data_IF_163815300120
#
_entry.id   IF_163815300120
#
_cell.length_a   1.000
_cell.length_b   1.000
_cell.length_c   1.000
_cell.angle_alpha   90.00
_cell.angle_beta   90.00
_cell.angle_gamma   90.00
#
_symmetry.space_group_name_H-M   'P 1'
#
loop_
_entity.id
_entity.type
_entity.pdbx_description
1 polymer ?
#
# COMPACT_ATOMS: atom_id res chain seq x y z
N UNK A 1 -15.91 2.83 16.82
CA UNK A 1 -15.31 4.34 16.49
C UNK A 1 -16.34 5.09 15.80
N UNK A 2 -16.68 4.72 14.78
CA UNK A 2 -17.72 5.21 13.43
C UNK A 2 -18.70 5.46 14.05
N UNK A 3 -19.56 4.34 14.94
CA UNK A 3 -21.02 4.79 15.58
C UNK A 3 -20.84 5.44 16.87
N UNK A 4 -19.84 5.84 17.12
CA UNK A 4 -19.85 7.04 18.73
C UNK A 4 -19.54 8.62 18.03
N UNK A 5 -19.51 8.94 16.98
CA UNK A 5 -19.59 10.06 16.54
C UNK A 5 -20.54 11.04 16.45
N UNK A 6 -20.67 12.32 16.85
CA UNK A 6 -21.96 13.36 16.86
C UNK A 6 -21.66 14.15 15.66
N UNK A 7 -22.91 13.87 14.86
CA UNK A 7 -22.69 14.85 13.51
C UNK A 7 -23.09 16.73 14.40
N UNK A 8 -22.38 17.27 13.74
CA UNK A 8 -22.59 18.69 13.75
C UNK A 8 -23.27 19.05 12.64
N UNK A 9 -22.97 19.53 11.24
CA UNK A 9 -23.70 19.85 10.16
C UNK A 9 -23.78 18.46 8.99
N UNK A 10 -23.87 19.17 8.19
CA UNK A 10 -24.32 17.72 6.91
C UNK A 10 -22.46 16.92 6.82
N UNK A 11 -21.86 17.90 6.89
CA UNK A 11 -20.56 17.37 5.98
C UNK A 11 -19.18 17.47 7.71
N UNK A 12 -20.22 18.02 8.68
CA UNK A 12 -19.09 17.40 9.59
C UNK A 12 -19.79 17.25 10.92
N UNK A 13 -18.63 16.28 11.77
CA UNK A 13 -18.91 15.46 12.86
C UNK A 13 -17.61 15.57 13.68
N UNK A 14 -18.09 15.28 15.32
CA UNK A 14 -17.17 15.47 16.34
C UNK A 14 -16.90 14.17 16.54
N UNK A 15 -15.63 14.17 17.15
CA UNK A 15 -14.43 12.60 17.25
C UNK A 15 -14.74 13.03 18.86
N UNK A 16 -14.79 11.57 19.66
CA UNK A 16 -14.69 11.57 20.72
C UNK A 16 -13.13 12.06 21.05
N UNK A 17 -13.01 12.73 22.22
CA UNK A 17 -12.03 13.31 23.16
C UNK A 17 -10.72 12.64 23.45
N UNK A 18 -11.54 10.90 23.95
CA UNK A 18 -10.22 9.89 24.40
C UNK A 18 -9.67 9.61 22.97
N UNK A 19 -9.85 9.85 21.94
CA UNK A 19 -9.20 9.58 20.89
C UNK A 19 -8.40 10.63 20.10
N UNK A 20 -8.85 11.98 20.27
CA UNK A 20 -7.67 13.24 19.98
C UNK A 20 -6.24 12.90 20.86
N UNK A 21 -6.84 12.58 22.44
CA UNK A 21 -6.32 12.77 23.34
C UNK A 21 -4.49 11.64 22.61
N UNK A 22 -4.96 10.49 22.31
CA UNK A 22 -4.32 9.70 21.27
C UNK A 22 -3.63 10.01 20.13
N UNK A 23 -4.25 11.12 19.52
CA UNK A 23 -3.44 11.65 18.18
C UNK A 23 -2.83 12.75 18.85
N UNK A 24 -2.61 13.88 19.56
CA UNK A 24 -2.39 14.71 19.75
C UNK A 24 -0.99 14.60 20.84
N UNK A 25 -0.36 13.71 20.18
CA UNK A 25 1.03 13.60 21.07
C UNK A 25 1.81 15.06 21.08
N UNK A 26 2.96 15.27 21.70
CA UNK A 26 3.58 16.58 21.93
C UNK A 26 4.40 17.29 20.49
N UNK A 27 4.72 16.40 19.59
CA UNK A 27 5.15 16.88 18.11
C UNK A 27 3.98 17.13 16.81
N UNK A 28 2.85 16.71 16.81
CA UNK A 28 1.61 16.86 16.21
C UNK A 28 0.95 17.89 17.37
N UNK A 29 0.84 18.52 18.54
CA UNK A 29 0.32 19.81 19.05
C UNK A 29 1.38 20.85 18.74
N UNK A 30 2.83 20.71 18.98
CA UNK A 30 3.69 21.91 18.33
C UNK A 30 3.24 22.28 16.96
N UNK A 31 3.31 21.26 15.98
CA UNK A 31 3.16 21.59 14.74
C UNK A 31 1.42 22.28 15.04
N UNK A 32 0.39 22.04 15.19
CA UNK A 32 -0.44 22.92 15.88
C UNK A 32 -0.96 24.13 16.12
N UNK A 33 -0.18 24.01 17.14
CA UNK A 33 0.13 25.78 17.89
C UNK A 33 1.48 26.62 16.78
N UNK A 34 1.95 26.20 16.11
CA UNK A 34 2.80 26.97 15.35
C UNK A 34 2.58 27.45 14.00
N UNK A 35 1.14 26.93 13.46
CA UNK A 35 0.81 27.05 12.69
C UNK A 35 -0.74 27.84 12.95
N UNK A 36 -1.20 27.55 13.80
CA UNK A 36 -2.30 28.39 14.28
C UNK A 36 -2.04 29.89 14.66
N UNK A 37 -0.78 30.09 15.67
CA UNK A 37 -0.45 31.20 15.75
C UNK A 37 -0.02 32.18 14.68
N UNK A 38 0.07 31.69 13.24
CA UNK A 38 0.55 32.81 11.80
C UNK A 38 -0.84 32.36 11.62
N UNK A 39 -1.85 32.01 11.68
CA UNK A 39 -2.98 32.26 11.35
C UNK A 39 -3.50 31.36 10.74
N UNK A 40 -2.99 30.04 10.02
CA UNK A 40 -2.73 29.38 9.01
C UNK A 40 -3.84 28.35 9.73
N UNK A 41 -5.05 27.93 9.27
CA UNK A 41 -5.56 26.62 9.52
C UNK A 41 -4.65 25.80 8.81
N UNK A 42 -4.68 24.15 9.49
CA UNK A 42 -4.21 22.87 9.59
C UNK A 42 -4.84 21.75 9.72
N UNK A 43 -4.62 20.55 9.04
CA UNK A 43 -5.33 19.85 9.31
C UNK A 43 -4.98 18.22 9.11
N UNK A 44 -5.07 17.33 10.05
CA UNK A 44 -4.98 15.99 9.82
C UNK A 44 -5.86 15.58 8.63
N UNK A 45 -5.10 15.05 7.49
CA UNK A 45 -5.59 14.61 6.22
C UNK A 45 -5.44 12.72 5.82
N UNK A 46 -6.49 12.37 4.70
CA UNK A 46 -6.25 11.16 4.06
C UNK A 46 -5.62 10.20 4.66
N UNK A 47 -4.46 9.62 4.94
CA UNK A 47 -4.81 8.01 5.44
C UNK A 47 -4.95 7.69 6.56
N UNK A 48 -3.87 8.79 7.41
CA UNK A 48 -4.31 9.34 9.23
C UNK A 48 -5.70 8.86 9.47
N UNK A 49 -6.19 9.92 9.04
CA UNK A 49 -7.72 9.76 9.21
C UNK A 49 -8.83 8.64 8.97
N UNK A 50 -8.68 8.22 8.34
CA UNK A 50 -9.06 6.70 7.41
C UNK A 50 -8.91 5.67 9.11
N UNK A 51 -7.49 5.48 9.39
CA UNK A 51 -6.81 4.90 10.11
C UNK A 51 -7.29 5.35 11.23
N UNK A 52 -7.29 6.38 12.03
CA UNK A 52 -8.16 6.91 13.38
C UNK A 52 -9.11 6.96 13.43
N UNK A 53 -10.27 6.79 12.24
CA UNK A 53 -11.65 5.97 12.59
C UNK A 53 -12.24 4.72 12.00
N UNK A 54 -10.79 3.75 11.46
CA UNK A 54 -10.58 2.00 11.61
C UNK A 54 -10.03 1.76 13.58
N UNK A 55 -9.82 2.57 14.38
CA UNK A 55 -9.59 2.40 15.42
C UNK A 55 -7.84 1.95 15.60
N UNK A 56 -7.00 2.38 14.68
CA UNK A 56 -6.24 1.61 14.40
C UNK A 56 -4.86 3.51 14.87
N UNK A 57 -3.67 3.05 15.23
CA UNK A 57 -2.99 4.09 15.32
C UNK A 57 -2.39 4.61 13.86
N UNK A 58 -2.59 5.64 13.38
CA UNK A 58 -1.87 6.17 12.18
C UNK A 58 -0.41 5.76 12.53
N UNK A 59 0.53 5.17 11.24
CA UNK A 59 1.69 5.01 11.74
C UNK A 59 2.63 6.78 10.75
N UNK A 60 1.99 7.07 9.89
CA UNK A 60 2.33 8.42 9.44
C UNK A 60 0.99 9.28 9.02
N UNK A 61 1.62 10.67 9.94
CA UNK A 61 0.11 11.73 10.36
C UNK A 61 0.55 12.72 8.79
N UNK A 62 -0.23 13.28 7.54
CA UNK A 62 0.20 13.78 6.79
C UNK A 62 -1.12 15.36 7.24
N UNK A 63 -0.10 15.95 7.08
CA UNK A 63 -0.88 17.39 6.93
C UNK A 63 -1.20 18.15 5.91
N UNK A 64 -2.66 18.64 6.21
CA UNK A 64 -2.65 19.64 4.69
C UNK A 64 -2.72 21.30 5.22
N UNK A 65 -2.66 22.42 4.99
CA UNK A 65 -2.86 23.87 5.30
C UNK A 65 -3.05 24.51 4.62
N UNK A 66 -4.09 25.89 4.59
CA UNK A 66 -3.78 27.09 3.93
C UNK A 66 -2.51 27.59 3.48
N UNK A 67 -1.37 27.41 4.48
CA UNK A 67 -0.20 28.25 3.94
C UNK A 67 0.60 27.24 3.02
N UNK A 68 0.75 28.37 1.84
CA UNK A 68 1.97 28.54 0.72
C UNK A 68 3.02 27.85 1.40
N UNK A 69 4.12 27.10 0.49
CA UNK A 69 5.07 26.32 0.69
C UNK A 69 6.30 27.35 1.03
N UNK A 70 6.20 28.26 0.85
CA UNK A 70 7.77 29.14 1.31
C UNK A 70 6.59 29.48 2.90
N UNK A 71 5.43 29.44 2.88
CA UNK A 71 5.35 30.42 4.48
C UNK A 71 5.15 28.88 5.49
N UNK A 72 5.11 27.68 4.90
CA UNK A 72 5.50 26.69 5.59
C UNK A 72 7.03 26.65 6.15
N UNK A 73 7.90 26.73 5.12
CA UNK A 73 8.92 27.18 5.69
C UNK A 73 9.58 27.93 6.54
N UNK A 74 9.25 29.19 6.67
CA UNK A 74 8.98 30.48 7.13
C UNK A 74 8.48 30.03 8.33
N UNK A 75 7.90 29.40 8.56
CA UNK A 75 6.91 29.08 9.75
C UNK A 75 7.84 27.76 10.84
N UNK A 76 8.33 26.84 10.17
CA UNK A 76 9.48 26.20 10.74
C UNK A 76 10.79 26.70 10.98
N UNK A 77 11.28 27.38 10.01
CA UNK A 77 12.75 28.16 10.49
C UNK A 77 12.14 28.84 11.65
N UNK A 78 11.32 29.60 12.04
CA UNK A 78 11.12 30.60 12.94
C UNK A 78 10.80 30.14 14.30
N UNK A 79 10.13 28.54 14.02
CA UNK A 79 10.09 27.98 15.35
C UNK A 79 11.50 26.55 15.59
N UNK A 80 12.56 27.03 15.18
CA UNK A 80 13.41 26.14 15.07
C UNK A 80 13.31 24.76 15.16
N UNK A 81 12.40 24.33 13.55
CA UNK A 81 11.83 23.00 13.17
C UNK A 81 12.28 22.89 11.78
N UNK A 82 13.58 21.57 12.10
CA UNK A 82 13.86 21.03 10.44
C UNK A 82 12.77 21.02 9.83
N UNK A 83 13.03 21.72 8.61
CA UNK A 83 12.23 21.45 7.52
C UNK A 83 12.95 21.00 6.02
N UNK A 84 12.35 19.87 5.79
CA UNK A 84 12.83 19.25 4.49
C UNK A 84 11.91 19.35 3.06
N UNK A 85 12.65 20.04 2.22
CA UNK A 85 11.93 20.33 0.58
C UNK A 85 11.55 19.31 -0.08
N UNK A 86 10.67 18.30 0.40
CA UNK A 86 10.57 16.57 -0.40
C UNK A 86 9.60 17.04 -1.51
N UNK A 87 8.92 17.77 -1.77
CA UNK A 87 8.07 17.83 -2.88
C UNK A 87 7.49 19.57 -2.87
N UNK A 88 8.13 20.39 -3.32
CA UNK A 88 7.66 21.89 -2.49
C UNK A 88 7.77 22.64 -4.03
N UNK A 89 7.78 21.59 -5.36
CA UNK A 89 6.77 22.64 -6.15
C UNK A 89 5.31 21.72 -6.44
N UNK A 90 4.92 21.09 -5.64
CA UNK A 90 4.01 20.04 -5.63
C UNK A 90 3.16 20.96 -3.93
N UNK A 91 3.74 21.76 -3.51
CA UNK A 91 3.83 22.08 -2.31
C UNK A 91 3.57 21.28 -0.84
N UNK A 92 4.39 20.32 -0.65
CA UNK A 92 4.80 19.62 0.09
C UNK A 92 6.21 19.96 0.73
N UNK A 93 6.13 19.76 2.11
CA UNK A 93 7.32 20.00 2.91
C UNK A 93 7.23 18.70 4.18
N UNK A 94 8.61 18.94 4.53
CA UNK A 94 8.60 17.79 5.74
C UNK A 94 8.74 18.29 7.08
N UNK A 95 8.45 18.17 7.75
CA UNK A 95 8.64 18.46 8.99
C UNK A 95 9.48 17.89 9.89
N UNK A 96 11.10 17.50 10.54
CA UNK A 96 11.43 17.25 11.64
C UNK A 96 11.11 17.36 12.68
N UNK A 97 10.42 16.03 13.75
CA UNK A 97 10.52 16.58 14.95
C UNK A 97 10.52 15.20 16.24
N UNK A 98 11.48 15.52 17.02
CA UNK A 98 11.95 14.11 17.94
C UNK A 98 12.64 12.87 16.98
N UNK A 99 12.93 13.02 15.55
CA UNK A 99 13.43 11.97 14.76
C UNK A 99 11.96 11.30 13.80
N UNK A 100 10.62 11.85 14.38
CA UNK A 100 9.71 11.87 13.34
C UNK A 100 9.58 12.65 12.24
N UNK A 101 8.77 12.37 11.16
CA UNK A 101 8.60 13.54 9.92
C UNK A 101 7.48 13.09 9.83
N UNK A 102 6.98 14.26 9.87
CA UNK A 102 5.60 14.81 9.28
C UNK A 102 5.22 15.75 7.93
N UNK A 103 4.39 14.90 7.16
CA UNK A 103 4.40 15.72 5.59
C UNK A 103 3.62 16.80 5.81
N UNK A 104 3.66 18.07 5.63
CA UNK A 104 2.72 19.36 5.53
C UNK A 104 2.78 19.57 3.85
N UNK A 105 1.15 19.86 3.66
CA UNK A 105 0.57 19.71 2.15
C UNK A 105 -0.16 21.11 1.92
N UNK A 106 0.44 22.09 1.33
CA UNK A 106 -0.39 23.37 1.04
C UNK A 106 -1.61 22.41 0.01
N UNK A 107 -2.89 23.37 0.96
CA UNK A 107 -4.00 22.78 -0.21
C UNK A 107 -3.69 23.58 -1.61
N UNK A 108 -4.62 22.30 -2.75
CA UNK A 108 -4.37 22.52 -4.33
C UNK A 108 -5.26 22.07 -4.65
N UNK A 109 -5.35 22.62 -5.74
CA UNK A 109 -6.19 21.88 -7.07
C UNK A 109 -5.54 21.57 -8.50
N UNK A 110 -5.18 20.32 -9.19
CA UNK A 110 -5.15 19.87 -9.76
C UNK A 110 -5.37 20.21 -11.33
N UNK A 111 -4.90 21.15 -12.04
CA UNK A 111 -5.24 21.79 -13.11
C UNK A 111 -5.18 21.03 -14.55
N UNK A 112 -4.02 20.54 -14.19
CA UNK A 112 -3.88 19.06 -15.71
C UNK A 112 -3.52 18.38 -14.67
N UNK A 113 -3.24 16.65 -14.96
CA UNK A 113 -3.00 15.70 -14.27
C UNK A 113 -2.74 14.42 -15.39
N UNK A 114 -2.01 13.55 -15.33
CA UNK A 114 -1.50 12.68 -15.91
C UNK A 114 -1.28 11.50 -14.71
N UNK A 115 -1.69 11.82 -13.72
CA UNK A 115 -1.81 11.42 -12.37
C UNK A 115 -0.09 10.83 -11.33
N UNK A 116 1.18 11.12 -11.96
CA UNK A 116 2.38 11.47 -11.53
C UNK A 116 2.94 12.29 -11.58
N UNK A 117 2.37 13.54 -12.84
CA UNK A 117 2.78 15.22 -13.07
C UNK A 117 1.18 15.95 -12.70
N UNK A 118 1.56 16.82 -12.28
CA UNK A 118 0.24 17.89 -12.33
C UNK A 118 0.68 19.31 -12.32
N UNK A 119 0.28 19.77 -12.66
CA UNK A 119 -0.34 21.03 -12.83
C UNK A 119 -0.97 21.96 -11.39
N UNK A 120 -0.23 22.31 -10.68
CA UNK A 120 -0.90 22.40 -9.68
C UNK A 120 -0.92 23.77 -9.22
N UNK A 121 -2.30 24.35 -8.71
CA UNK A 121 -2.70 25.81 -8.31
C UNK A 121 -2.99 25.85 -7.19
N UNK A 122 -2.26 26.79 -5.77
CA UNK A 122 -2.77 26.18 -4.47
C UNK A 122 -3.84 27.11 -4.20
N UNK A 123 -4.58 26.71 -3.40
CA UNK A 123 -5.78 26.68 -2.79
C UNK A 123 -5.80 27.14 -1.41
N UNK A 124 -7.64 27.90 -0.79
CA UNK A 124 -7.92 27.98 0.41
C UNK A 124 -8.64 27.06 0.71
N UNK A 125 -9.84 26.30 -0.22
CA UNK A 125 -10.71 25.62 -0.08
C UNK A 125 -10.46 24.15 0.02
N UNK A 126 -10.82 23.86 1.12
CA UNK A 126 -10.70 22.11 1.63
C UNK A 126 -11.48 21.35 1.19
N UNK A 127 -12.95 21.59 0.50
CA UNK A 127 -13.47 20.85 -0.43
C UNK A 127 -12.81 20.92 -1.39
N UNK A 128 -12.08 21.62 -1.87
CA UNK A 128 -11.99 21.59 -3.58
C UNK A 128 -10.57 20.48 -3.41
N UNK A 129 -9.69 20.83 -2.34
CA UNK A 129 -8.56 19.87 -2.18
C UNK A 129 -8.91 18.49 -1.99
N UNK A 130 -10.46 18.13 -1.18
CA UNK A 130 -10.62 16.70 -0.95
C UNK A 130 -11.28 16.68 -2.18
N UNK A 131 -11.61 17.23 -3.24
CA UNK A 131 -12.10 16.54 -4.72
C UNK A 131 -10.86 15.91 -5.59
N UNK A 132 -9.96 16.85 -5.65
CA UNK A 132 -8.73 16.17 -6.10
C UNK A 132 -8.35 14.45 -5.70
N UNK A 133 -8.94 14.17 -4.33
CA UNK A 133 -8.10 12.67 -4.20
C UNK A 133 -8.95 11.97 -4.44
N UNK A 134 -8.41 10.39 -4.54
CA UNK A 134 -8.83 9.43 -5.05
C UNK A 134 -10.07 9.11 -4.86
N UNK A 135 -10.00 8.16 -3.50
CA UNK A 135 -11.24 7.86 -2.72
C UNK A 135 -12.02 8.50 -1.86
N UNK A 136 -13.14 8.48 -1.25
CA UNK A 136 -14.51 9.30 -0.46
C UNK A 136 -13.41 8.96 0.79
N UNK A 137 -13.14 7.86 1.94
CA UNK A 137 -12.36 8.11 3.05
C UNK A 137 -10.91 8.31 3.33
N UNK A 138 -9.98 8.48 1.87
CA UNK A 138 -8.93 9.29 1.88
C UNK A 138 -9.59 11.10 1.67
N UNK A 139 -10.76 10.87 1.23
CA UNK A 139 -10.75 12.61 0.92
C UNK A 139 -11.26 13.12 2.09
N UNK A 140 -11.34 13.14 3.40
CA UNK A 140 -11.54 13.51 4.94
C UNK A 140 -10.34 14.40 5.41
N UNK A 141 -10.59 15.00 6.63
CA UNK A 141 -9.86 15.79 7.06
C UNK A 141 -10.12 16.19 8.14
N UNK A 142 -9.21 15.98 9.73
CA UNK A 142 -9.36 15.69 11.21
C UNK A 142 -8.80 17.55 11.82
N UNK A 143 -9.40 18.23 12.37
CA UNK A 143 -8.81 19.33 13.13
C UNK A 143 -8.34 18.98 14.32
N UNK A 144 -7.50 19.86 15.06
CA UNK A 144 -7.07 19.95 16.39
C UNK A 144 -7.81 19.88 17.34
N UNK A 145 -9.23 20.17 17.12
CA UNK A 145 -10.61 20.63 17.85
C UNK A 145 -11.28 19.24 17.95
N UNK A 146 -11.06 18.46 17.27
CA UNK A 146 -11.47 16.97 16.87
C UNK A 146 -12.96 17.03 15.96
N UNK A 147 -12.80 17.86 14.74
CA UNK A 147 -13.98 18.35 14.27
C UNK A 147 -13.52 17.38 12.96
N UNK A 148 -14.01 16.49 12.29
CA UNK A 148 -13.84 15.64 11.63
C UNK A 148 -14.93 16.18 9.75
N UNK A 149 -14.28 17.09 8.61
CA UNK A 149 -14.88 17.04 7.57
C UNK A 149 -14.81 15.95 6.45
N UNK A 150 -15.61 15.89 6.34
CA UNK A 150 -16.74 15.10 5.31
C UNK A 150 -17.38 15.32 4.05
N UNK A 151 -16.66 16.02 3.06
CA UNK A 151 -17.73 16.17 1.77
C UNK A 151 -17.83 15.35 0.93
N UNK A 152 -17.73 13.96 0.94
CA UNK A 152 -17.74 13.26 -0.19
C UNK A 152 -18.43 11.70 1.16
N UNK A 153 -19.12 11.93 1.70
CA UNK A 153 -19.59 10.52 2.58
C UNK A 153 -18.47 9.62 2.54
N UNK A 154 -17.35 9.96 3.01
CA UNK A 154 -16.37 8.97 3.21
C UNK A 154 -16.30 8.04 4.78
N UNK A 155 -17.20 8.81 5.43
CA UNK A 155 -17.57 8.35 6.55
C UNK A 155 -18.72 7.03 7.14
N UNK A 156 -19.29 7.20 5.65
CA UNK A 156 -19.95 6.15 5.69
C UNK A 156 -19.93 4.66 4.65
N UNK A 157 -19.20 5.60 4.06
CA UNK A 157 -18.21 4.67 2.93
C UNK A 157 -17.32 3.55 3.77
N UNK A 158 -16.85 4.09 4.56
CA UNK A 158 -15.48 3.36 5.93
C UNK A 158 -16.68 2.29 6.84
N UNK A 159 -18.12 2.73 7.23
CA UNK A 159 -18.84 1.87 7.91
C UNK A 159 -18.72 0.65 7.26
N UNK A 160 -19.42 1.57 6.11
CA UNK A 160 -19.68 0.10 5.23
C UNK A 160 -18.86 -0.95 4.65
N UNK A 161 -17.16 -0.40 4.70
CA UNK A 161 -16.80 -1.07 4.02
C UNK A 161 -16.95 -0.60 2.61
N UNK A 162 -17.02 0.04 1.76
CA UNK A 162 -17.06 0.32 0.57
C UNK A 162 -16.11 1.55 0.17
N UNK A 163 -15.54 0.73 -1.04
CA UNK A 163 -14.65 1.93 -1.71
C UNK A 163 -15.08 2.20 -3.04
N UNK A 164 -14.95 3.46 -2.66
CA UNK A 164 -15.69 4.81 -3.61
C UNK A 164 -14.98 5.23 -4.26
N UNK A 165 -14.88 6.03 -5.31
CA UNK A 165 -13.83 7.15 -5.82
C UNK A 165 -14.95 8.54 -5.73
N UNK A 166 -13.91 9.65 -5.25
CA UNK A 166 -14.64 10.80 -5.19
C UNK A 166 -15.28 11.29 -6.21
N UNK A 167 -16.37 11.40 -6.40
CA UNK A 167 -17.32 12.15 -7.24
C UNK A 167 -17.31 11.05 -8.75
N UNK A 168 -17.07 11.26 -9.72
CA UNK A 168 -17.13 10.10 -10.81
C UNK A 168 -15.73 9.39 -11.04
N UNK A 169 -16.25 8.18 -11.25
CA UNK A 169 -15.03 6.76 -11.00
C UNK A 169 -14.04 6.98 -12.61
N UNK A 170 -14.89 7.30 -13.57
CA UNK A 170 -14.37 7.31 -14.90
C UNK A 170 -13.37 8.36 -14.76
N UNK A 171 -13.85 9.48 -14.61
CA UNK A 171 -12.86 10.55 -14.73
C UNK A 171 -11.76 10.34 -13.65
N UNK A 172 -12.01 9.95 -12.42
CA UNK A 172 -10.75 9.78 -11.55
C UNK A 172 -9.86 8.92 -12.02
N UNK A 173 -10.66 7.26 -12.82
CA UNK A 173 -9.37 6.40 -13.24
C UNK A 173 -8.51 7.25 -14.40
N UNK A 174 -9.34 7.91 -15.57
CA UNK A 174 -8.34 8.36 -15.89
C UNK A 174 -7.47 9.65 -15.77
N UNK A 175 -7.58 9.81 -14.85
CA UNK A 175 -6.51 11.36 -14.08
C UNK A 175 -5.29 10.03 -13.74
N UNK A 176 -5.55 9.02 -13.98
CA UNK A 176 -4.39 8.35 -13.02
C UNK A 176 -4.43 6.90 -12.65
N UNK A 177 -4.28 5.97 -14.08
CA UNK A 177 -4.86 4.51 -14.20
C UNK A 177 -4.18 3.69 -13.00
N UNK A 178 -3.20 3.98 -12.85
CA UNK A 178 -2.79 3.35 -10.92
C UNK A 178 -4.10 3.38 -10.05
N UNK A 179 -4.81 4.37 -9.93
CA UNK A 179 -6.14 4.37 -9.24
C UNK A 179 -7.12 2.85 -9.48
N UNK A 180 -6.66 2.37 -10.67
CA UNK A 180 -7.19 1.22 -10.52
C UNK A 180 -6.75 -0.26 -9.48
N UNK A 181 -5.70 0.01 -9.36
CA UNK A 181 -4.83 -1.16 -8.43
C UNK A 181 -5.13 -0.24 -6.62
N UNK A 182 -4.90 0.62 -6.81
CA UNK A 182 -5.43 1.40 -5.37
C UNK A 182 -6.61 1.13 -4.94
N UNK A 183 -7.41 0.65 -5.65
CA UNK A 183 -9.17 0.54 -5.66
C UNK A 183 -8.95 -0.92 -4.77
N UNK A 184 -8.19 -1.93 -5.57
CA UNK A 184 -7.99 -3.21 -4.55
C UNK A 184 -7.30 -3.19 -3.35
N UNK A 185 -6.24 -2.49 -3.51
CA UNK A 185 -5.19 -2.37 -2.87
C UNK A 185 -6.05 -1.69 -1.31
N UNK A 186 -7.02 -0.63 -1.69
CA UNK A 186 -7.59 -0.26 -0.40
C UNK A 186 -8.61 -1.16 -0.11
N UNK A 187 -9.41 -1.72 -0.85
CA UNK A 187 -10.36 -2.81 -0.60
C UNK A 187 -9.56 -3.57 0.73
N UNK A 188 -8.57 -4.17 0.14
CA UNK A 188 -7.64 -5.14 1.25
C UNK A 188 -7.55 -4.45 2.69
N UNK A 189 -7.39 -2.86 2.46
CA UNK A 189 -6.84 -2.33 3.69
C UNK A 189 -8.19 -1.77 4.75
N UNK A 190 -9.33 -1.49 3.92
CA UNK A 190 -10.33 -1.80 4.86
C UNK A 190 -11.77 -2.46 5.07
N UNK A 191 -11.61 -3.35 4.23
CA UNK A 191 -13.07 -5.14 4.61
C UNK A 191 -12.43 -5.74 5.43
N UNK A 192 -13.69 -5.88 5.97
CA UNK A 192 -13.97 -7.05 6.79
C UNK A 192 -13.43 -8.49 6.44
N UNK A 193 -13.79 -8.98 4.89
CA UNK A 193 -14.34 -10.03 4.65
C UNK A 193 -13.51 -9.78 3.05
N UNK A 194 -13.37 -11.44 3.02
CA UNK A 194 -13.17 -11.40 1.63
C UNK A 194 -14.18 -10.93 0.19
N UNK A 195 -13.17 -10.51 -0.30
CA UNK A 195 -13.44 -10.32 -1.66
C UNK A 195 -14.09 -11.60 -2.55
N UNK A 196 -15.14 -10.49 -3.50
CA UNK A 196 -16.21 -12.20 -4.27
C UNK A 196 -16.47 -10.89 -5.50
N UNK A 197 -17.35 -11.07 -6.40
CA UNK A 197 -17.45 -10.24 -7.59
C UNK A 197 -18.70 -9.16 -7.02
N UNK A 198 -19.70 -9.98 -6.44
CA UNK A 198 -20.83 -9.07 -5.32
C UNK A 198 -20.30 -8.14 -4.43
N UNK A 199 -18.78 -8.37 -4.07
CA UNK A 199 -18.41 -7.35 -3.33
C UNK A 199 -18.39 -5.66 -4.05
N UNK A 200 -18.18 -6.03 -5.71
CA UNK A 200 -18.47 -4.56 -6.10
C UNK A 200 -19.19 -4.19 -6.82
N UNK A 201 -19.80 -2.75 -6.92
CA UNK A 201 -20.80 -2.56 -8.44
C UNK A 201 -20.17 -2.92 -9.50
N UNK A 202 -21.36 -4.04 -10.15
CA UNK A 202 -21.02 -4.31 -11.58
C UNK A 202 -20.78 -3.67 -12.91
N UNK A 203 -20.80 -2.11 -12.64
CA UNK A 203 -20.49 -1.22 -13.53
C UNK A 203 -19.27 -0.67 -13.32
N UNK A 204 -18.99 -0.24 -11.72
CA UNK A 204 -17.78 0.01 -11.45
C UNK A 204 -16.71 -1.19 -11.99
N UNK A 205 -16.86 -2.31 -11.85
CA UNK A 205 -15.96 -3.74 -12.23
C UNK A 205 -16.25 -3.22 -13.99
N UNK A 206 -17.30 -3.18 -14.80
CA UNK A 206 -16.83 -3.34 -16.12
C UNK A 206 -16.06 -2.04 -15.95
N UNK A 207 -16.48 -0.49 -15.74
CA UNK A 207 -15.33 0.47 -16.35
C UNK A 207 -14.05 0.12 -15.81
N UNK A 208 -13.49 -0.30 -14.59
CA UNK A 208 -12.09 -1.17 -14.29
C UNK A 208 -11.69 -1.79 -15.51
N UNK A 209 -12.40 -2.87 -15.50
CA UNK A 209 -12.11 -3.82 -16.82
C UNK A 209 -11.80 -3.10 -18.16
N UNK A 210 -12.82 -2.24 -18.73
CA UNK A 210 -12.54 -1.08 -20.30
C UNK A 210 -11.39 -0.68 -19.65
N UNK A 211 -10.97 0.28 -18.97
CA UNK A 211 -9.99 1.00 -18.55
C UNK A 211 -8.26 0.38 -18.29
N UNK A 212 -8.70 -0.41 -17.52
CA UNK A 212 -7.43 -1.78 -17.16
C UNK A 212 -6.07 -1.57 -18.45
N UNK A 213 -6.43 -1.46 -19.56
CA UNK A 213 -5.42 -1.87 -20.91
C UNK A 213 -4.61 -0.60 -21.09
N UNK A 214 -5.03 1.03 -20.15
CA UNK A 214 -4.67 1.95 -19.99
C UNK A 214 -3.14 1.95 -18.76
N UNK A 215 -2.83 1.02 -18.20
CA UNK A 215 -2.18 0.34 -16.88
C UNK A 215 -0.84 0.37 -17.72
N UNK A 216 -1.13 0.10 -19.14
CA UNK A 216 0.24 -0.32 -19.74
C UNK A 216 1.21 1.51 -20.09
N UNK A 217 0.46 2.22 -19.79
CA UNK A 217 0.90 3.95 -20.17
C UNK A 217 1.48 4.14 -18.88
N UNK A 218 1.34 3.11 -17.84
CA UNK A 218 2.09 3.66 -16.29
C UNK A 218 3.19 3.01 -16.20
N UNK A 219 4.32 3.95 -15.09
CA UNK A 219 5.43 3.36 -15.00
C UNK A 219 5.69 2.51 -13.75
N UNK A 220 6.17 1.33 -14.61
CA UNK A 220 6.05 -0.50 -13.98
C UNK A 220 6.61 -0.24 -12.37
N UNK A 221 7.48 0.90 -12.07
CA UNK A 221 7.84 1.03 -10.70
C UNK A 221 6.55 1.14 -10.16
N UNK A 222 5.70 2.52 -10.52
CA UNK A 222 4.22 3.13 -9.63
C UNK A 222 3.48 1.34 -9.60
N UNK A 223 3.26 0.39 -10.56
CA UNK A 223 2.85 -0.77 -10.49
C UNK A 223 3.14 -1.34 -9.75
N UNK A 224 4.25 -1.72 -9.50
CA UNK A 224 5.25 -2.77 -8.62
C UNK A 224 4.80 -2.75 -7.09
N UNK A 225 4.86 -1.06 -7.28
CA UNK A 225 4.16 -0.29 -5.45
C UNK A 225 3.32 -0.70 -5.14
N UNK A 226 1.95 -0.52 -6.04
CA UNK A 226 0.67 -1.02 -5.43
C UNK A 226 -0.11 -2.25 -5.61
N UNK A 227 0.83 -3.06 -6.52
CA UNK A 227 0.77 -4.73 -6.72
C UNK A 227 1.72 -5.43 -5.24
N UNK A 228 3.02 -5.07 -5.13
CA UNK A 228 3.66 -5.48 -3.84
C UNK A 228 2.41 -4.95 -2.45
N UNK A 229 2.09 -4.28 -2.03
CA UNK A 229 1.42 -4.00 -1.44
C UNK A 229 -0.32 -4.70 -1.30
N UNK A 230 -0.73 -4.88 -2.32
CA UNK A 230 -2.06 -6.36 -2.31
C UNK A 230 -1.21 -7.14 -2.20
N UNK A 231 -0.61 -8.18 -2.70
CA UNK A 231 0.27 -9.26 -2.52
C UNK A 231 0.49 -9.58 -1.14
N UNK A 232 1.10 -8.53 -0.25
CA UNK A 232 1.19 -8.76 1.41
C UNK A 232 -0.02 -8.03 1.90
N UNK A 233 -1.57 -7.75 1.36
CA UNK A 233 -2.42 -7.49 1.74
C UNK A 233 -3.42 -8.02 2.27
N UNK A 234 -4.74 -7.48 3.44
CA UNK A 234 -5.30 -8.45 3.85
C UNK A 234 -6.06 -8.73 2.76
N UNK A 235 -7.04 -10.49 2.48
CA UNK A 235 -7.49 -10.70 1.68
C UNK A 235 -6.75 -10.84 0.17
N UNK A 236 -5.51 -10.90 0.33
CA UNK A 236 -5.08 -10.39 -0.87
C UNK A 236 -5.22 -11.96 -2.12
N UNK A 237 -5.63 -13.18 -1.41
CA UNK A 237 -5.50 -14.30 -2.34
C UNK A 237 -7.50 -13.48 -3.46
N UNK A 238 -8.77 -13.22 -2.22
CA UNK A 238 -9.26 -13.36 -3.15
C UNK A 238 -9.58 -11.68 -4.17
N UNK A 239 -8.75 -11.10 -3.16
CA UNK A 239 -8.49 -9.86 -4.49
C UNK A 239 -7.85 -10.08 -5.31
N UNK A 240 -6.80 -11.10 -6.07
CA UNK A 240 -6.39 -11.51 -7.05
C UNK A 240 -7.04 -12.24 -7.74
N UNK A 241 -8.47 -12.80 -7.38
CA UNK A 241 -8.78 -13.58 -8.06
C UNK A 241 -9.58 -12.80 -8.83
N UNK A 242 -10.52 -11.77 -8.45
CA UNK A 242 -11.15 -10.64 -8.94
C UNK A 242 -10.32 -9.88 -9.95
N UNK A 243 -9.04 -9.73 -9.63
CA UNK A 243 -8.17 -8.56 -10.51
C UNK A 243 -7.69 -9.68 -11.83
N UNK A 244 -7.32 -10.62 -11.60
CA UNK A 244 -7.12 -12.32 -13.07
C UNK A 244 -8.71 -12.38 -13.52
N UNK A 245 -9.68 -12.10 -12.82
CA UNK A 245 -11.07 -12.20 -13.45
C UNK A 245 -10.98 -10.96 -14.62
N UNK A 246 -10.67 -9.62 -14.05
CA UNK A 246 -10.61 -8.63 -14.89
C UNK A 246 -9.61 -8.36 -15.68
N UNK A 247 -9.05 -9.54 -15.97
CA UNK A 247 -7.43 -9.53 -16.85
C UNK A 247 -6.51 -8.55 -16.49
N UNK A 248 -6.41 -7.76 -15.11
CA UNK A 248 -5.58 -7.32 -14.86
C UNK A 248 -4.00 -7.26 -14.66
N UNK A 249 -3.81 -8.60 -14.35
CA UNK A 249 -2.84 -8.96 -14.15
C UNK A 249 -1.80 -9.19 -15.17
N UNK A 250 -2.36 -9.24 -16.06
CA UNK A 250 -1.76 -9.06 -17.51
C UNK A 250 -1.24 -7.78 -17.88
N UNK A 251 -1.66 -6.74 -17.65
CA UNK A 251 -0.93 -5.27 -17.97
C UNK A 251 -0.30 -4.94 -16.75
N UNK A 252 -0.53 -5.34 -15.85
CA UNK A 252 0.39 -5.48 -15.00
C UNK A 252 1.71 -5.90 -14.89
N UNK A 253 2.06 -6.33 -16.66
CA UNK A 253 3.01 -7.30 -16.77
C UNK A 253 3.59 -8.68 -15.68
N UNK A 254 2.42 -9.51 -15.16
CA UNK A 254 2.32 -10.42 -14.26
C UNK A 254 1.96 -11.69 -15.37
N UNK A 255 2.18 -12.74 -16.20
CA UNK A 255 1.77 -13.34 -16.60
C UNK A 255 1.67 -14.60 -16.20
N UNK A 256 0.02 -14.37 -15.25
CA UNK A 256 -0.34 -15.81 -14.55
C UNK A 256 -1.32 -16.46 -15.25
N UNK A 257 -0.93 -17.40 -15.78
CA UNK A 257 -1.63 -18.12 -16.92
C UNK A 257 -2.50 -19.27 -16.75
N UNK A 258 -2.83 -19.79 -15.34
CA UNK A 258 -3.66 -21.07 -14.90
C UNK A 258 -4.34 -21.03 -13.47
N UNK A 259 -5.05 -21.02 -13.73
CA UNK A 259 -6.17 -21.18 -11.93
C UNK A 259 -4.87 -22.32 -10.93
N UNK A 260 -4.27 -22.72 -11.65
CA UNK A 260 -3.16 -23.53 -10.59
C UNK A 260 -2.38 -22.27 -10.02
N UNK A 261 -2.06 -21.41 -10.37
CA UNK A 261 -1.44 -20.38 -9.90
C UNK A 261 -1.74 -19.77 -8.87
N UNK A 262 -3.14 -19.23 -9.20
CA UNK A 262 -3.90 -18.44 -7.84
C UNK A 262 -4.43 -19.63 -6.61
N UNK A 263 -4.79 -20.57 -6.89
CA UNK A 263 -4.37 -21.56 -5.83
C UNK A 263 -3.35 -22.15 -4.72
N UNK A 264 -2.12 -22.30 -5.86
CA UNK A 264 -0.72 -21.58 -5.37
C UNK A 264 -0.66 -20.80 -4.52
N UNK A 265 -0.88 -19.72 -5.16
CA UNK A 265 -0.99 -18.18 -4.08
C UNK A 265 -1.35 -18.15 -3.08
N UNK A 266 -2.69 -18.49 -2.96
CA UNK A 266 -3.75 -18.89 -1.79
C UNK A 266 -3.10 -20.01 -0.73
N UNK A 267 -2.61 -20.68 -1.02
CA UNK A 267 -1.70 -21.98 -0.17
C UNK A 267 -0.32 -21.23 0.31
N UNK A 268 0.64 -20.30 -0.41
CA UNK A 268 1.75 -19.73 0.11
C UNK A 268 0.98 -18.59 0.92
N UNK A 269 0.15 -17.84 0.95
CA UNK A 269 -0.60 -16.57 1.47
C UNK A 269 -0.99 -17.51 3.16
N UNK A 270 -1.74 -17.90 3.05
CA UNK A 270 -2.23 -18.64 4.82
C UNK A 270 -1.16 -19.59 4.82
N UNK A 271 -0.06 -20.11 4.65
CA UNK A 271 1.19 -20.01 5.09
C UNK A 271 1.98 -19.50 5.96
N UNK A 272 1.83 -18.35 4.98
CA UNK A 272 2.47 -16.87 5.47
C UNK A 272 1.44 -16.53 6.78
N UNK A 273 0.17 -16.33 6.81
CA UNK A 273 -0.51 -15.94 7.86
C UNK A 273 0.02 -16.76 9.24
N UNK A 274 -0.57 -18.15 9.13
CA UNK A 274 -0.56 -18.84 10.26
C UNK A 274 0.97 -18.62 10.52
N UNK A 275 2.00 -18.52 10.15
CA UNK A 275 3.76 -17.95 10.58
C UNK A 275 3.86 -16.88 11.00
N UNK A 276 3.29 -15.60 10.90
CA UNK A 276 3.43 -14.40 10.69
C UNK A 276 2.27 -13.90 12.72
N UNK A 277 1.48 -14.98 12.78
CA UNK A 277 1.13 -14.85 14.38
C UNK A 277 2.42 -15.73 15.35
N UNK A 278 3.25 -15.93 14.79
CA UNK A 278 4.62 -16.82 15.59
C UNK A 278 5.80 -15.65 15.66
N UNK A 279 6.14 -14.39 17.01
CA UNK A 279 6.12 -13.38 16.93
C UNK A 279 7.69 -13.07 16.07
N UNK A 280 8.91 -14.53 15.95
CA UNK A 280 10.11 -14.23 15.64
C UNK A 280 10.34 -14.71 14.33
N UNK A 281 9.29 -14.17 13.12
CA UNK A 281 9.09 -14.64 11.93
C UNK A 281 9.24 -13.28 10.83
N UNK A 282 10.38 -12.70 9.98
CA UNK A 282 10.17 -11.89 9.14
C UNK A 282 8.83 -11.31 8.47
N UNK A 283 8.86 -10.31 8.23
CA UNK A 283 7.39 -10.18 7.00
C UNK A 283 8.10 -10.52 5.65
N UNK A 284 6.76 -11.16 5.08
CA UNK A 284 6.98 -11.53 3.84
C UNK A 284 7.23 -10.30 3.06
N UNK A 285 8.07 -10.55 2.11
CA UNK A 285 8.42 -9.94 0.60
C UNK A 285 7.52 -10.05 -0.22
N UNK A 286 6.67 -9.17 -0.80
CA UNK A 286 6.19 -9.24 -1.90
C UNK A 286 6.48 -10.30 -3.10
N UNK A 287 7.97 -10.12 -3.31
CA UNK A 287 8.01 -11.10 -4.30
C UNK A 287 7.95 -12.75 -4.20
N UNK A 288 8.20 -13.11 -2.65
CA UNK A 288 8.07 -14.54 -2.30
C UNK A 288 6.95 -14.93 -2.73
N UNK A 289 5.49 -14.37 -2.42
CA UNK A 289 4.48 -14.55 -2.95
C UNK A 289 4.22 -14.29 -4.52
N UNK A 290 4.53 -13.38 -4.92
CA UNK A 290 4.61 -13.41 -6.26
C UNK A 290 4.92 -14.70 -7.12
N UNK A 291 6.40 -15.41 -6.35
CA UNK A 291 6.24 -16.83 -6.92
C UNK A 291 5.90 -17.61 -7.09
N UNK A 292 4.37 -17.03 -6.38
CA UNK A 292 3.38 -18.53 -6.22
C UNK A 292 2.10 -18.02 -7.79
N UNK A 293 2.82 -17.25 -8.38
CA UNK A 293 1.84 -16.76 -9.56
C UNK A 293 2.95 -17.05 -11.07
N UNK A 294 3.71 -17.52 -10.67
CA UNK A 294 4.58 -18.11 -11.96
C UNK A 294 4.84 -19.79 -12.67
N UNK A 295 4.35 -19.88 -13.32
CA UNK A 295 4.46 -21.72 -14.15
C UNK A 295 5.82 -22.37 -13.90
N UNK A 296 6.66 -21.88 -14.42
CA UNK A 296 7.69 -22.15 -14.56
C UNK A 296 9.01 -20.77 -14.22
N UNK A 297 10.68 -21.40 -14.34
CA UNK A 297 11.58 -20.12 -14.34
C UNK A 297 11.66 -19.62 -15.43
N UNK A 298 11.00 -19.69 -16.43
CA UNK A 298 11.37 -18.90 -17.81
C UNK A 298 10.25 -17.59 -17.42
N UNK A 299 9.06 -17.92 -17.10
CA UNK A 299 7.83 -17.31 -17.02
C UNK A 299 8.28 -16.03 -15.81
N UNK A 300 8.45 -16.37 -14.62
CA UNK A 300 9.21 -15.97 -13.45
C UNK A 300 10.37 -15.00 -13.83
N UNK A 301 11.29 -15.53 -14.45
CA UNK A 301 12.37 -14.64 -14.99
C UNK A 301 11.99 -13.19 -16.00
N UNK A 302 11.37 -14.01 -16.95
CA UNK A 302 10.60 -12.83 -18.03
C UNK A 302 9.73 -11.51 -16.99
N UNK A 303 8.86 -12.27 -16.25
CA UNK A 303 7.77 -11.15 -15.22
C UNK A 303 8.66 -10.35 -14.57
N UNK A 304 9.82 -11.21 -13.62
CA UNK A 304 10.85 -10.15 -12.66
C UNK A 304 11.66 -8.93 -13.77
N UNK A 305 11.70 -8.95 -14.56
CA UNK A 305 12.85 -8.02 -15.73
C UNK A 305 11.55 -7.53 -16.18
N UNK A 306 10.86 -7.64 -16.47
CA UNK A 306 9.63 -6.60 -17.10
C UNK A 306 9.08 -6.17 -16.14
N UNK A 307 8.92 -5.86 -14.50
CA UNK A 307 8.47 -5.64 -13.26
C UNK A 307 9.89 -4.43 -12.90
N UNK A 308 10.99 -4.95 -13.33
CA UNK A 308 12.13 -4.24 -12.87
C UNK A 308 12.27 -4.62 -11.66
N UNK A 309 12.21 -5.49 -10.92
CA UNK A 309 12.45 -5.61 -9.41
C UNK A 309 13.83 -5.49 -9.41
N UNK A 310 14.01 -5.24 -7.53
CA UNK A 310 15.43 -5.15 -7.54
C UNK A 310 16.38 -6.54 -7.44
N UNK A 311 17.76 -6.31 -7.70
CA UNK A 311 18.52 -7.42 -7.86
C UNK A 311 17.80 -8.46 -6.23
N UNK A 312 17.87 -8.49 -5.19
CA UNK A 312 17.35 -8.91 -4.15
C UNK A 312 16.12 -9.60 -4.42
N UNK A 313 14.82 -8.45 -4.59
CA UNK A 313 13.47 -9.14 -4.90
C UNK A 313 13.54 -10.37 -6.14
N UNK A 314 14.42 -9.90 -7.07
CA UNK A 314 14.19 -11.03 -8.21
C UNK A 314 15.10 -12.20 -7.93
N UNK A 315 15.96 -12.43 -7.06
CA UNK A 315 16.63 -13.13 -6.38
C UNK A 315 16.04 -14.16 -6.27
N UNK A 316 15.23 -13.64 -5.09
CA UNK A 316 14.28 -14.69 -4.23
C UNK A 316 12.82 -15.12 -4.67
N UNK A 317 12.54 -14.47 -5.69
CA UNK A 317 11.64 -14.72 -6.52
C UNK A 317 11.48 -16.07 -7.53
N UNK A 318 13.16 -15.57 -8.14
CA UNK A 318 13.38 -16.76 -9.05
C UNK A 318 14.36 -18.15 -8.78
N UNK A 319 14.95 -18.05 -7.15
CA UNK A 319 14.95 -19.17 -5.89
C UNK A 319 13.65 -19.92 -5.69
N UNK A 320 12.31 -18.96 -5.08
CA UNK A 320 11.48 -20.23 -5.00
C UNK A 320 10.87 -20.51 -6.09
N UNK A 321 11.10 -20.22 -7.49
CA UNK A 321 10.30 -20.66 -8.40
C UNK A 321 11.20 -21.89 -8.82
N UNK A 322 12.98 -21.76 -8.72
CA UNK A 322 13.30 -23.07 -9.09
C UNK A 322 13.08 -24.21 -7.95
N UNK A 323 13.05 -23.81 -6.55
CA UNK A 323 13.19 -24.78 -6.14
C UNK A 323 11.97 -25.11 -5.18
N UNK A 324 11.01 -24.65 -5.69
CA UNK A 324 9.53 -25.02 -5.06
C UNK A 324 8.93 -26.77 -5.67
N UNK A 325 9.54 -26.99 -6.84
CA UNK A 325 9.73 -28.42 -7.51
C UNK A 325 10.76 -29.38 -6.80
N UNK A 326 11.53 -28.83 -6.00
CA UNK A 326 12.94 -29.76 -6.00
C UNK A 326 12.80 -30.03 -3.99
N UNK A 327 11.79 -31.45 -4.03
CA UNK A 327 12.89 -31.98 -2.56
C UNK A 327 11.40 -31.87 -1.71
N UNK A 328 10.70 -32.72 -1.66
CA UNK A 328 9.91 -33.39 -0.23
C UNK A 328 11.32 -34.17 0.36
N UNK A 329 12.46 -33.78 0.59
CA UNK A 329 13.72 -34.29 1.34
C UNK A 329 13.75 -33.58 2.42
N UNK A 330 13.18 -33.22 3.72
CA UNK A 330 13.73 -33.01 4.91
C UNK A 330 14.57 -32.84 5.58
N UNK A 331 15.72 -32.47 5.87
CA UNK A 331 16.94 -32.31 6.32
C UNK A 331 16.60 -31.28 7.88
N UNK A 332 17.15 -32.40 8.85
CA UNK A 332 17.76 -31.93 10.45
C UNK A 332 18.42 -30.78 10.20
N UNK A 333 18.43 -29.60 10.60
CA UNK A 333 19.44 -28.59 11.68
C UNK A 333 18.75 -27.29 11.00
N UNK A 334 17.54 -26.79 11.92
CA UNK A 334 16.94 -25.28 12.04
C UNK A 334 18.05 -24.37 11.61
N UNK A 335 17.77 -23.44 10.69
CA UNK A 335 18.15 -22.16 10.46
C UNK A 335 16.65 -21.47 10.17
N UNK A 336 16.22 -20.39 11.23
CA UNK A 336 14.61 -20.82 10.93
C UNK A 336 14.52 -19.48 10.13
N UNK A 337 15.63 -18.94 9.27
CA UNK A 337 15.27 -18.71 7.95
C UNK A 337 15.22 -19.31 6.93
N UNK A 338 15.62 -20.61 7.41
CA UNK A 338 15.21 -21.38 5.85
C UNK A 338 14.32 -22.20 5.56
N UNK A 339 13.58 -22.47 7.21
CA UNK A 339 12.46 -22.73 7.23
C UNK A 339 11.53 -22.22 7.23
N UNK A 340 11.30 -20.82 7.04
CA UNK A 340 10.42 -19.99 6.71
C UNK A 340 10.13 -19.99 5.10
N UNK A 341 11.32 -19.78 4.27
CA UNK A 341 11.67 -20.19 2.94
C UNK A 341 10.56 -21.39 2.56
N UNK A 342 11.22 -22.60 3.25
CA UNK A 342 11.14 -23.93 3.28
C UNK A 342 8.91 -23.82 2.99
N UNK A 343 8.50 -23.18 3.97
CA UNK A 343 6.75 -23.22 4.51
C UNK A 343 6.60 -22.26 3.81
N UNK A 344 7.04 -21.38 2.63
CA UNK A 344 6.26 -20.86 1.57
C UNK A 344 5.73 -21.68 0.20
N UNK A 345 7.49 -22.65 0.04
CA UNK A 345 7.63 -23.87 -1.18
C UNK A 345 6.46 -24.42 -0.64
N UNK A 346 5.75 -25.54 0.57
CA UNK A 346 5.45 -26.89 1.09
C UNK A 346 4.00 -26.30 -0.17
N UNK A 347 3.76 -26.71 -1.48
CA UNK A 347 3.00 -27.70 -1.92
C UNK A 347 2.55 -28.53 -1.86
N UNK A 348 2.04 -29.48 -0.58
CA UNK A 348 1.46 -30.61 0.09
C UNK A 348 -0.05 -31.03 0.17
N UNK A 349 -0.62 -31.47 -0.83
CA UNK A 349 -2.06 -32.08 -1.13
C UNK A 349 -2.21 -33.33 -0.22
N UNK A 350 -0.70 -33.79 0.34
CA UNK A 350 -0.53 -35.09 0.91
C UNK A 350 0.64 -35.06 2.17
N UNK A 351 0.70 -33.96 3.05
CA UNK A 351 1.38 -34.00 4.05
C UNK A 351 0.62 -34.47 5.16
N UNK A 352 -0.26 -36.31 4.88
CA UNK A 352 -0.26 -37.52 6.06
C UNK A 352 0.84 -38.22 5.80
N UNK A 353 1.45 -38.51 6.81
CA UNK A 353 3.09 -39.51 6.95
C UNK A 353 4.21 -38.69 6.51
N UNK A 354 4.81 -38.73 7.81
CA UNK A 354 6.13 -39.26 7.44
C UNK A 354 7.80 -37.73 8.13
N UNK A 355 8.25 -38.35 8.99
CA UNK A 355 9.20 -37.51 9.54
C UNK A 355 10.86 -37.51 8.67
N UNK A 356 11.68 -36.85 9.20
CA UNK A 356 12.83 -37.04 9.81
C UNK A 356 14.52 -37.41 9.03
N UNK A 357 15.02 -36.34 9.42
CA UNK A 357 16.64 -36.57 9.36
C UNK A 357 17.50 -35.64 7.88
N UNK A 358 18.20 -34.81 8.55
CA UNK A 358 19.83 -33.86 8.56
C UNK A 358 20.00 -34.10 7.36
N UNK A 359 21.16 -32.99 6.60
CA UNK A 359 22.39 -32.56 6.43
C UNK A 359 23.12 -32.35 5.30
N UNK A 360 24.04 -30.72 5.36
CA UNK A 360 24.62 -30.26 4.07
C UNK A 360 25.25 -30.51 3.03
N UNK A 361 24.74 -30.22 1.87
CA UNK A 361 25.16 -29.85 0.70
C UNK A 361 24.80 -28.16 0.45
N UNK A 362 23.81 -27.94 0.89
CA UNK A 362 23.09 -26.40 0.69
C UNK A 362 23.64 -25.17 1.11
N UNK A 363 24.78 -25.54 2.20
CA UNK A 363 25.46 -24.43 2.66
C UNK A 363 26.91 -24.06 1.97
N UNK A 364 27.15 -24.57 0.69
CA UNK A 364 27.85 -23.81 -0.37
C UNK A 364 27.71 -23.11 -1.32
N UNK A 365 26.48 -23.04 -1.62
CA UNK A 365 26.06 -21.69 -2.63
C UNK A 365 25.56 -20.69 -2.29
N UNK A 366 25.31 -20.59 -1.08
CA UNK A 366 25.21 -19.32 -0.43
C UNK A 366 26.20 -18.58 0.53
N UNK A 367 27.15 -19.36 0.21
CA UNK A 367 28.65 -18.73 0.66
C UNK A 367 29.72 -18.14 -0.40
N UNK A 368 29.12 -18.72 -1.75
CA UNK A 368 30.17 -18.36 -2.92
C UNK A 368 29.26 -17.09 -3.64
N UNK A 369 28.48 -16.20 -2.95
CA UNK A 369 28.38 -14.65 -3.60
C UNK A 369 28.87 -14.04 -3.03
N UNK A 370 30.43 -14.02 -2.15
CA UNK A 370 30.64 -13.15 -1.23
C UNK A 370 31.99 -12.94 -1.00
N UNK A 371 32.66 -13.91 -1.87
CA UNK A 371 34.01 -13.97 -2.29
C UNK A 371 34.33 -15.07 -3.44
N UNK A 372 34.32 -14.11 -4.69
CA UNK A 372 35.79 -13.57 -5.81
C UNK A 372 35.11 -13.15 -6.83
N UNK A 373 35.93 -12.25 -7.48
CA UNK A 373 36.14 -11.73 -8.43
C UNK A 373 36.11 -12.55 -9.50
N UNK A 374 35.07 -13.01 -10.03
CA UNK A 374 35.49 -12.71 -11.93
C UNK A 374 34.60 -12.69 -12.77
N UNK A 375 34.71 -12.00 -13.58
CA UNK A 375 33.38 -12.28 -14.55
C UNK A 375 33.69 -13.19 -15.47
N UNK A 376 32.62 -13.58 -15.47
CA UNK A 376 32.71 -14.87 -16.82
C UNK A 376 31.78 -14.08 -17.90
N UNK A 377 32.01 -14.18 -18.87
CA UNK A 377 31.15 -13.34 -20.60
C UNK A 377 29.81 -14.69 -20.67
N UNK A 378 28.71 -13.85 -21.37
CA UNK A 378 28.23 -14.58 -21.95
C UNK A 378 28.57 -14.03 -23.68
N UNK A 379 29.19 -14.90 -24.42
CA UNK A 379 29.01 -14.93 -25.67
C UNK A 379 28.25 -14.58 -26.41
#
# INVERSE_FOLDING_TARGET
MLTSMKKINDDEFKIPSEIMNVILTKPVELIYNVFERNDFEIRIVGGAVRDILLGKTPKDIDFATTAKPHEIKDICNNNDIKCVETGFEHGTLTAVIEKNNYEITTLRNDVETDGRHAKVVFIEDWKLDAQRRDLTFNAMSLSRKGVLYDYFNGTNDLFHRNVRFVNDPEIRIKEDYLRILRFFRFYGKIADKPAYRGSFDENLLRLIYDLSPNLNSIAIERIWSEVSQILVGNFAPSILEIINDLNILKYCRINCSHELNIKRFNLYYNNCLQRSANTDIPAVEACSLLSALFEDFQNAQKSCQNLKLSCSQRNTCLFLVKNRHCDAKLTQKSDSSLDYYKSLLVLNYKAQEYHIVLSNTIQLMLCECAKNEDIIFIQ
#
